data_IF_367253011138
#
_entry.id   IF_367253011138
#
_cell.length_a   1.000
_cell.length_b   1.000
_cell.length_c   1.000
_cell.angle_alpha   90.00
_cell.angle_beta   90.00
_cell.angle_gamma   90.00
#
_symmetry.space_group_name_H-M   'P 1'
#
loop_
_entity.id
_entity.type
_entity.pdbx_description
1 polymer ?
#
# COMPACT_ATOMS: atom_id res chain seq x y z
N UNK A 1 25.56 14.21 -51.66
CA UNK A 1 25.09 12.52 -51.95
C UNK A 1 25.68 11.42 -51.18
N UNK A 2 25.05 11.50 -50.03
CA UNK A 2 25.36 10.95 -49.14
C UNK A 2 24.10 10.52 -48.29
N UNK A 3 23.22 9.80 -48.75
CA UNK A 3 22.21 9.14 -48.15
C UNK A 3 22.99 7.62 -47.38
N UNK A 4 22.77 7.70 -45.44
CA UNK A 4 22.97 6.16 -44.89
C UNK A 4 23.17 7.28 -43.71
N UNK A 5 21.63 7.48 -42.86
CA UNK A 5 22.01 6.85 -41.29
C UNK A 5 20.41 7.16 -40.84
N UNK A 6 19.97 6.31 -39.55
CA UNK A 6 18.84 6.49 -39.02
C UNK A 6 17.48 6.19 -39.27
N UNK A 7 17.15 5.22 -40.02
CA UNK A 7 16.11 4.24 -40.11
C UNK A 7 15.93 3.56 -39.12
N UNK A 8 16.12 4.15 -37.70
CA UNK A 8 15.88 3.31 -36.47
C UNK A 8 15.62 4.09 -35.52
N UNK A 9 14.56 4.75 -35.14
CA UNK A 9 13.83 5.29 -33.76
C UNK A 9 12.28 5.68 -34.16
N UNK A 10 11.68 4.97 -34.29
CA UNK A 10 10.28 5.54 -34.33
C UNK A 10 9.54 4.12 -34.25
N UNK A 11 9.51 3.79 -33.02
CA UNK A 11 8.71 3.25 -32.07
C UNK A 11 8.06 3.61 -31.03
N UNK A 12 7.85 4.73 -30.11
CA UNK A 12 8.02 4.98 -28.89
C UNK A 12 6.54 5.89 -29.06
N UNK A 13 5.21 5.33 -28.64
CA UNK A 13 4.13 6.05 -28.17
C UNK A 13 4.02 7.06 -28.33
N UNK A 14 3.68 7.56 -29.93
CA UNK A 14 3.13 9.19 -29.95
C UNK A 14 1.25 8.33 -29.14
N UNK A 15 0.55 8.66 -28.12
CA UNK A 15 -0.38 8.72 -27.89
C UNK A 15 -0.82 9.74 -28.22
N UNK A 16 -0.99 9.94 -29.34
CA UNK A 16 -1.81 11.61 -29.96
C UNK A 16 -3.15 11.53 -29.22
N UNK A 17 -3.51 13.56 -28.67
CA UNK A 17 -4.95 13.28 -28.22
C UNK A 17 -5.63 13.05 -29.86
N UNK A 18 -5.62 12.28 -30.62
CA UNK A 18 -6.97 11.75 -31.57
C UNK A 18 -8.14 11.34 -30.52
N UNK A 19 -8.93 12.22 -30.30
CA UNK A 19 -10.34 11.66 -30.72
C UNK A 19 -10.86 10.78 -31.68
N UNK A 20 -10.47 9.43 -31.38
CA UNK A 20 -11.00 8.94 -33.21
C UNK A 20 -12.36 8.92 -33.32
N UNK A 21 -12.60 9.84 -34.44
CA UNK A 21 -14.10 9.97 -35.21
C UNK A 21 -14.12 8.27 -35.55
N UNK A 22 -14.81 7.39 -34.83
CA UNK A 22 -14.67 6.38 -35.83
C UNK A 22 -16.37 6.79 -36.36
N UNK A 23 -16.59 7.28 -37.34
CA UNK A 23 -17.30 7.01 -37.87
C UNK A 23 -17.57 6.07 -38.94
N UNK A 24 -17.86 4.81 -38.09
CA UNK A 24 -18.01 3.58 -39.40
C UNK A 24 -19.28 4.19 -39.94
N UNK A 25 -19.15 4.22 -41.23
CA UNK A 25 -20.16 3.79 -42.29
C UNK A 25 -20.99 2.52 -42.13
N UNK A 26 -22.32 2.67 -41.78
CA UNK A 26 -22.94 1.72 -41.45
C UNK A 26 -22.96 0.94 -42.70
N UNK A 27 -22.15 -0.53 -43.37
CA UNK A 27 -22.65 -1.08 -44.46
C UNK A 27 -22.18 -1.93 -44.28
N UNK A 28 -21.80 -3.03 -43.78
CA UNK A 28 -21.36 -4.25 -44.09
C UNK A 28 -22.81 -5.62 -43.49
N UNK A 29 -23.43 -5.53 -44.14
CA UNK A 29 -24.56 -6.65 -44.58
C UNK A 29 -23.87 -7.84 -44.44
N UNK A 30 -23.46 -8.97 -43.63
CA UNK A 30 -24.19 -10.22 -43.85
C UNK A 30 -24.99 -11.26 -43.27
N UNK A 31 -25.84 -11.80 -44.18
CA UNK A 31 -27.09 -12.01 -43.99
C UNK A 31 -27.47 -13.33 -43.32
N UNK A 32 -26.17 -13.90 -42.79
CA UNK A 32 -26.14 -14.94 -42.01
C UNK A 32 -25.92 -15.00 -40.31
N UNK A 33 -26.96 -15.54 -39.63
CA UNK A 33 -27.02 -15.25 -37.92
C UNK A 33 -25.83 -15.73 -37.13
N UNK A 34 -25.16 -16.86 -37.51
CA UNK A 34 -24.43 -17.58 -37.35
C UNK A 34 -22.81 -17.17 -37.32
N UNK A 35 -22.56 -15.62 -37.78
CA UNK A 35 -21.06 -15.72 -38.08
C UNK A 35 -20.77 -14.33 -37.45
N UNK A 36 -21.83 -13.80 -36.47
CA UNK A 36 -21.72 -12.77 -35.77
C UNK A 36 -20.56 -12.58 -34.06
N UNK A 37 -19.69 -13.42 -34.28
CA UNK A 37 -18.68 -13.63 -33.51
C UNK A 37 -17.99 -11.77 -33.16
N UNK A 38 -18.36 -11.65 -34.35
CA UNK A 38 -17.52 -9.68 -33.43
C UNK A 38 -18.91 -8.59 -33.58
N UNK A 39 -19.77 -8.88 -33.53
CA UNK A 39 -20.91 -7.93 -33.15
C UNK A 39 -21.44 -7.72 -31.31
N UNK A 40 -20.40 -8.58 -30.84
CA UNK A 40 -20.36 -7.69 -28.59
C UNK A 40 -19.19 -6.82 -29.11
N UNK A 41 -18.34 -6.74 -29.82
CA UNK A 41 -17.13 -5.76 -30.31
C UNK A 41 -18.08 -4.31 -30.74
N UNK A 42 -18.87 -4.49 -31.28
CA UNK A 42 -19.75 -3.12 -32.07
C UNK A 42 -20.94 -2.92 -31.82
N UNK A 43 -21.49 -3.14 -31.15
CA UNK A 43 -22.75 -3.02 -30.38
C UNK A 43 -22.51 -2.38 -28.85
N UNK A 44 -22.17 -0.79 -29.51
CA UNK A 44 -21.91 0.22 -28.39
C UNK A 44 -23.29 0.39 -27.55
N UNK A 45 -23.46 0.18 -26.59
CA UNK A 45 -24.71 0.98 -26.03
C UNK A 45 -24.60 1.96 -26.17
N UNK A 46 -25.80 2.70 -26.55
CA UNK A 46 -25.69 3.78 -26.90
C UNK A 46 -26.25 4.40 -25.56
N UNK A 47 -25.58 4.68 -24.48
CA UNK A 47 -25.79 5.77 -23.22
C UNK A 47 -26.71 6.86 -23.85
N UNK A 48 -28.01 6.91 -23.81
CA UNK A 48 -28.75 7.52 -24.08
C UNK A 48 -28.87 9.13 -22.89
N UNK A 49 -28.37 8.27 -21.73
CA UNK A 49 -28.70 9.15 -20.74
C UNK A 49 -27.15 10.10 -20.85
N UNK A 50 -26.86 11.27 -20.55
CA UNK A 50 -26.24 11.76 -19.89
C UNK A 50 -25.42 11.58 -18.79
N UNK A 51 -23.90 10.91 -18.56
CA UNK A 51 -23.70 10.69 -17.20
C UNK A 51 -24.01 11.79 -15.72
N UNK A 52 -25.07 11.84 -15.47
CA UNK A 52 -25.93 12.77 -14.30
C UNK A 52 -24.49 12.77 -13.23
N UNK A 53 -23.63 12.26 -13.07
CA UNK A 53 -22.42 12.36 -11.90
C UNK A 53 -21.09 12.52 -12.64
N UNK A 54 -20.71 13.27 -12.16
CA UNK A 54 -18.93 14.03 -12.25
C UNK A 54 -18.76 12.14 -12.79
N UNK A 55 -17.26 12.34 -13.10
CA UNK A 55 -16.80 11.19 -13.80
C UNK A 55 -15.46 10.94 -12.34
N UNK A 56 -16.21 10.08 -11.84
CA UNK A 56 -15.08 9.58 -10.80
C UNK A 56 -14.51 8.08 -11.03
N UNK A 57 -12.90 8.36 -11.14
CA UNK A 57 -12.34 7.01 -11.62
C UNK A 57 -11.75 6.47 -9.82
N UNK A 58 -12.70 5.42 -9.53
CA UNK A 58 -11.97 4.94 -8.62
C UNK A 58 -10.62 4.51 -8.35
N UNK A 59 -9.75 4.62 -7.20
CA UNK A 59 -8.47 4.20 -7.31
C UNK A 59 -7.59 5.83 -7.89
N UNK A 60 -8.41 6.67 -8.19
CA UNK A 60 -6.98 7.86 -8.58
C UNK A 60 -6.82 8.93 -7.55
N UNK A 61 -5.83 8.83 -7.20
CA UNK A 61 -4.80 9.61 -6.23
C UNK A 61 -4.75 10.91 -6.47
N UNK A 62 -5.66 11.71 -7.37
CA UNK A 62 -5.77 13.06 -7.53
C UNK A 62 -6.55 13.77 -8.80
N UNK A 63 -7.31 14.54 -8.27
CA UNK A 63 -8.67 15.02 -9.13
C UNK A 63 -8.69 16.27 -10.04
N UNK A 64 -7.07 16.86 -9.96
CA UNK A 64 -7.08 17.83 -10.40
C UNK A 64 -7.13 17.64 -12.16
N UNK A 65 -7.67 18.54 -12.90
CA UNK A 65 -7.38 18.87 -14.31
C UNK A 65 -6.42 19.58 -15.11
N UNK A 66 -6.36 19.27 -16.13
CA UNK A 66 -5.42 20.73 -16.99
C UNK A 66 -5.71 21.68 -17.03
N UNK A 67 -5.16 22.54 -17.00
CA UNK A 67 -5.59 24.05 -17.31
C UNK A 67 -4.65 24.64 -18.44
N UNK A 68 -5.49 24.98 -19.16
CA UNK A 68 -5.07 26.00 -20.69
C UNK A 68 -4.36 26.56 -20.62
N UNK A 69 -3.06 27.37 -21.17
CA UNK A 69 -2.46 28.05 -20.83
C UNK A 69 -3.47 29.57 -21.65
N UNK A 70 -3.39 30.85 -21.07
CA UNK A 70 -3.72 32.28 -21.57
C UNK A 70 -4.10 32.03 -23.50
N UNK A 71 -4.38 31.67 -24.12
CA UNK A 71 -4.48 31.77 -25.48
C UNK A 71 -3.63 32.99 -25.48
N UNK A 72 -3.80 34.36 -25.19
CA UNK A 72 -3.13 35.41 -25.36
C UNK A 72 -1.19 35.16 -25.63
N UNK A 73 -1.20 34.40 -24.30
CA UNK A 73 0.78 34.14 -24.60
C UNK A 73 1.20 33.47 -25.57
N UNK A 74 2.51 33.82 -25.32
CA UNK A 74 3.57 33.48 -26.91
C UNK A 74 4.08 32.15 -25.91
N UNK A 75 4.29 31.24 -26.98
CA UNK A 75 4.84 29.76 -26.74
C UNK A 75 6.88 30.26 -26.26
N UNK A 76 6.67 29.61 -25.68
CA UNK A 76 8.35 29.88 -24.99
C UNK A 76 9.18 29.25 -25.97
N UNK A 77 8.97 28.07 -26.75
CA UNK A 77 9.77 27.58 -28.08
C UNK A 77 9.61 29.29 -29.34
N UNK A 78 8.69 29.80 -29.56
CA UNK A 78 8.64 30.92 -29.97
C UNK A 78 9.63 32.28 -29.74
N UNK A 79 9.74 31.96 -28.29
CA UNK A 79 10.47 33.03 -27.94
C UNK A 79 11.74 32.88 -27.94
N UNK A 80 12.53 31.61 -27.89
CA UNK A 80 13.66 31.06 -27.52
C UNK A 80 14.23 31.63 -29.73
N UNK A 81 13.75 31.54 -30.21
CA UNK A 81 13.97 31.57 -31.62
C UNK A 81 14.75 33.26 -32.16
N UNK A 82 15.96 33.17 -32.70
CA UNK A 82 16.95 34.05 -32.59
C UNK A 82 16.18 35.68 -33.30
N UNK A 83 15.34 35.00 -34.26
CA UNK A 83 14.77 36.42 -35.05
C UNK A 83 13.50 36.98 -34.37
N UNK A 84 12.57 35.99 -33.52
CA UNK A 84 11.43 36.35 -32.92
C UNK A 84 11.44 37.65 -32.13
N UNK A 85 12.58 38.63 -31.79
CA UNK A 85 12.49 40.01 -31.43
C UNK A 85 12.67 40.75 -32.67
N UNK A 86 13.13 40.35 -33.57
CA UNK A 86 12.95 41.33 -35.01
C UNK A 86 11.64 41.21 -35.47
N UNK A 87 10.73 40.35 -34.84
CA UNK A 87 9.15 40.56 -35.86
C UNK A 87 8.50 41.82 -35.51
N UNK A 88 7.57 42.05 -36.38
CA UNK A 88 6.66 42.80 -35.86
C UNK A 88 5.32 42.22 -34.72
N UNK A 89 4.69 43.18 -33.97
CA UNK A 89 4.04 42.66 -32.94
C UNK A 89 2.73 41.54 -33.38
N UNK A 90 2.56 41.89 -34.60
CA UNK A 90 1.48 41.40 -35.28
C UNK A 90 2.03 39.66 -35.84
N UNK A 91 3.01 39.65 -36.09
CA UNK A 91 3.79 38.00 -36.42
C UNK A 91 4.10 37.57 -34.96
N UNK A 92 4.31 38.35 -34.00
CA UNK A 92 4.37 37.56 -32.63
C UNK A 92 3.35 37.46 -31.73
N UNK A 93 2.02 38.05 -32.36
CA UNK A 93 1.16 37.82 -31.76
C UNK A 93 -0.04 36.48 -32.55
N UNK A 94 0.84 36.05 -33.55
CA UNK A 94 0.55 34.38 -34.60
C UNK A 94 1.04 33.37 -33.71
N UNK A 95 2.05 33.38 -33.13
CA UNK A 95 2.98 32.90 -32.11
C UNK A 95 2.40 32.31 -31.15
N UNK A 96 1.44 33.10 -30.79
CA UNK A 96 0.92 32.95 -29.49
C UNK A 96 -0.27 31.66 -30.02
N UNK A 97 -0.72 30.74 -27.91
CA UNK A 97 -1.15 30.07 -27.94
C UNK A 97 -2.68 29.88 -28.84
N UNK A 98 -2.71 31.05 -28.75
CA UNK A 98 -4.30 31.15 -29.91
C UNK A 98 -4.33 30.66 -31.36
N UNK A 99 -3.30 30.79 -31.78
CA UNK A 99 -3.17 29.98 -33.08
C UNK A 99 -2.42 28.59 -32.93
N UNK A 100 -1.97 27.89 -32.16
CA UNK A 100 -1.46 26.70 -31.86
C UNK A 100 -2.53 25.30 -31.95
N UNK A 101 -1.99 24.56 -32.24
CA UNK A 101 -3.01 23.34 -31.69
C UNK A 101 -2.75 22.97 -29.86
N UNK A 102 -3.97 22.38 -29.47
CA UNK A 102 -3.69 21.67 -28.22
C UNK A 102 -2.84 20.42 -27.93
N UNK A 103 -2.45 19.87 -28.97
CA UNK A 103 -1.29 19.30 -28.50
C UNK A 103 0.27 20.15 -28.71
N UNK A 104 0.22 20.71 -29.43
CA UNK A 104 1.79 21.56 -29.25
C UNK A 104 1.36 22.60 -28.10
N UNK A 105 0.04 23.27 -26.99
CA UNK A 105 0.34 23.60 -26.21
C UNK A 105 0.53 23.04 -24.56
N UNK A 106 -0.15 21.59 -24.75
CA UNK A 106 0.43 20.79 -23.75
C UNK A 106 1.61 20.26 -24.18
N UNK A 107 2.48 19.95 -24.94
CA UNK A 107 3.65 19.44 -25.29
C UNK A 107 4.68 20.84 -24.43
N UNK A 108 4.29 21.97 -24.91
CA UNK A 108 5.29 23.26 -24.17
C UNK A 108 4.94 23.05 -22.87
N UNK A 109 3.78 23.15 -22.46
CA UNK A 109 3.34 23.22 -20.74
C UNK A 109 3.88 21.61 -20.06
N UNK A 110 4.10 20.50 -21.08
CA UNK A 110 5.07 19.65 -19.94
C UNK A 110 6.32 19.58 -19.93
N UNK A 111 7.09 20.27 -21.05
CA UNK A 111 8.01 20.70 -21.03
C UNK A 111 8.76 21.33 -20.08
N UNK A 112 7.61 22.55 -19.76
CA UNK A 112 7.87 23.83 -18.59
C UNK A 112 7.43 23.13 -17.16
N UNK A 113 6.63 21.84 -17.29
CA UNK A 113 6.47 20.87 -16.07
C UNK A 113 7.89 20.27 -15.55
N UNK A 114 8.58 20.07 -16.81
CA UNK A 114 9.81 19.03 -16.64
C UNK A 114 10.63 20.11 -15.85
N UNK A 115 11.05 21.06 -16.65
CA UNK A 115 12.09 21.95 -16.53
C UNK A 115 11.90 22.72 -15.24
N UNK A 116 10.91 22.90 -14.86
CA UNK A 116 10.51 23.27 -13.70
C UNK A 116 10.72 22.04 -11.98
N UNK A 117 10.72 21.04 -12.56
CA UNK A 117 11.18 20.04 -11.25
C UNK A 117 12.58 19.04 -11.57
N UNK A 118 13.36 20.01 -12.37
CA UNK A 118 14.88 19.82 -12.71
C UNK A 118 14.90 18.83 -13.74
N UNK A 119 14.10 18.17 -13.96
CA UNK A 119 14.40 16.78 -15.43
C UNK A 119 14.43 17.97 -17.03
N UNK A 120 15.41 17.30 -17.46
CA UNK A 120 15.49 18.00 -19.32
C UNK A 120 14.19 17.18 -19.89
N UNK A 121 13.65 17.57 -20.98
CA UNK A 121 12.47 17.52 -21.74
C UNK A 121 12.81 16.23 -22.37
N UNK A 122 13.97 15.38 -22.84
CA UNK A 122 14.27 14.23 -23.18
C UNK A 122 14.54 13.26 -21.83
N UNK A 123 14.40 13.44 -21.03
CA UNK A 123 14.75 12.60 -19.52
C UNK A 123 13.82 11.17 -19.41
N UNK A 124 14.20 10.44 -19.58
CA UNK A 124 13.16 8.75 -19.52
C UNK A 124 13.71 8.28 -18.23
N UNK A 125 14.02 9.58 -17.19
CA UNK A 125 14.35 8.36 -15.82
C UNK A 125 12.77 8.58 -14.76
N UNK A 126 12.69 7.42 -13.90
CA UNK A 126 11.39 7.09 -13.62
C UNK A 126 10.19 8.58 -13.08
N UNK A 127 11.21 9.59 -12.45
CA UNK A 127 10.84 10.75 -12.36
C UNK A 127 9.79 11.51 -13.28
N UNK A 128 10.72 11.62 -14.16
CA UNK A 128 9.95 12.28 -15.78
C UNK A 128 8.92 11.69 -16.12
N UNK A 129 9.16 10.15 -16.20
CA UNK A 129 7.62 9.41 -16.51
C UNK A 129 6.78 9.89 -15.71
N UNK A 130 7.03 9.76 -14.00
CA UNK A 130 5.91 10.30 -13.22
C UNK A 130 5.16 11.20 -13.42
N UNK A 131 6.10 12.56 -14.61
CA UNK A 131 5.57 14.10 -14.22
C UNK A 131 4.77 13.54 -15.88
N UNK A 132 5.22 13.18 -16.76
CA UNK A 132 4.52 12.80 -18.32
C UNK A 132 3.53 12.22 -18.25
N UNK A 133 3.10 11.17 -17.34
CA UNK A 133 1.79 10.53 -17.17
C UNK A 133 0.94 11.23 -16.10
N UNK A 134 1.04 12.21 -15.07
CA UNK A 134 0.18 13.29 -14.37
C UNK A 134 -0.35 13.58 -15.21
N UNK A 135 0.49 14.89 -16.51
CA UNK A 135 0.06 15.64 -16.79
C UNK A 135 -0.42 15.46 -18.13
N UNK A 136 -0.43 14.02 -18.73
CA UNK A 136 -1.23 13.30 -19.63
C UNK A 136 -2.49 12.93 -19.34
N UNK A 137 -2.82 12.23 -17.61
CA UNK A 137 -3.40 12.06 -17.21
C UNK A 137 -4.42 13.48 -17.31
N UNK A 138 -4.29 14.65 -16.64
CA UNK A 138 -5.26 15.77 -16.09
C UNK A 138 -5.57 16.24 -17.69
N UNK A 139 -4.79 16.10 -18.72
CA UNK A 139 -5.10 16.33 -20.08
C UNK A 139 -6.52 15.16 -20.38
N UNK A 140 -5.52 13.80 -20.28
CA UNK A 140 -6.98 13.24 -20.57
C UNK A 140 -8.73 13.18 -19.73
N UNK A 141 -8.34 13.25 -18.41
CA UNK A 141 -9.33 13.78 -17.40
C UNK A 141 -10.59 14.82 -17.92
N UNK A 142 -9.44 16.14 -18.78
CA UNK A 142 -10.46 17.21 -19.07
C UNK A 142 -11.02 16.97 -20.28
N UNK A 143 -10.19 16.16 -21.40
CA UNK A 143 -11.22 15.95 -22.42
C UNK A 143 -12.40 14.96 -22.21
N UNK A 144 -12.35 14.16 -21.03
CA UNK A 144 -13.34 13.11 -20.56
C UNK A 144 -14.49 13.61 -19.83
N UNK A 145 -14.42 15.02 -19.11
CA UNK A 145 -15.55 15.94 -18.89
C UNK A 145 -15.97 16.75 -20.30
N UNK A 146 -15.20 16.96 -21.04
CA UNK A 146 -15.72 17.99 -22.89
C UNK A 146 -16.28 16.35 -23.65
N UNK A 147 -16.26 15.16 -23.08
CA UNK A 147 -16.36 14.45 -23.70
C UNK A 147 -17.01 12.82 -23.47
N UNK A 148 -17.56 12.97 -22.47
CA UNK A 148 -18.07 11.58 -21.26
C UNK A 148 -18.49 10.62 -21.45
N UNK A 149 -19.29 10.43 -22.67
CA UNK A 149 -19.72 9.29 -24.04
C UNK A 149 -19.12 8.37 -24.48
N UNK A 150 -17.48 9.01 -24.44
CA UNK A 150 -16.26 8.15 -24.83
C UNK A 150 -15.57 7.33 -24.15
N UNK A 151 -15.65 5.62 -24.22
CA UNK A 151 -15.19 4.74 -23.56
C UNK A 151 -14.30 4.39 -23.96
N UNK A 152 -13.25 4.60 -24.85
CA UNK A 152 -11.65 4.33 -25.10
C UNK A 152 -11.41 5.48 -24.34
N UNK A 153 -11.80 6.99 -24.20
CA UNK A 153 -11.03 7.90 -23.00
C UNK A 153 -10.90 7.03 -22.01
N UNK A 154 -12.00 6.79 -21.45
CA UNK A 154 -12.37 5.95 -20.37
C UNK A 154 -11.04 5.23 -19.67
N UNK A 155 -11.16 3.99 -20.75
CA UNK A 155 -10.62 3.01 -20.93
C UNK A 155 -8.91 3.39 -20.90
N UNK A 156 -8.53 4.30 -21.45
CA UNK A 156 -7.29 5.09 -21.60
C UNK A 156 -6.41 5.43 -20.53
N UNK A 157 -7.55 6.67 -19.95
CA UNK A 157 -7.22 7.05 -18.12
C UNK A 157 -7.50 6.03 -17.20
N UNK A 158 -8.21 5.05 -17.41
CA UNK A 158 -7.79 3.91 -16.26
C UNK A 158 -6.49 3.22 -16.73
N UNK A 159 -6.21 3.03 -17.48
CA UNK A 159 -5.27 2.38 -17.76
C UNK A 159 -3.55 3.46 -17.66
N UNK A 160 -3.83 4.81 -17.57
CA UNK A 160 -2.58 5.87 -16.97
C UNK A 160 -2.57 5.75 -15.94
N UNK A 161 -4.22 5.74 -15.18
CA UNK A 161 -3.74 5.31 -13.72
C UNK A 161 -2.78 4.57 -13.49
N UNK A 162 -3.25 3.31 -13.74
CA UNK A 162 -2.71 1.69 -13.56
C UNK A 162 -1.02 2.32 -13.78
N UNK A 163 -0.90 2.63 -15.06
CA UNK A 163 0.64 2.89 -15.11
C UNK A 163 1.49 4.20 -14.21
N UNK A 164 0.76 5.06 -13.90
CA UNK A 164 0.92 6.08 -12.84
C UNK A 164 1.52 5.71 -11.88
N UNK A 165 0.92 4.81 -11.42
CA UNK A 165 0.62 4.20 -9.82
C UNK A 165 1.69 3.34 -9.72
N UNK A 166 1.86 2.61 -10.93
CA UNK A 166 3.20 1.53 -10.96
C UNK A 166 4.67 1.93 -10.60
N UNK A 167 4.61 3.55 -11.49
CA UNK A 167 5.78 4.49 -11.56
C UNK A 167 6.04 5.41 -10.32
N UNK A 168 5.11 5.16 -9.69
CA UNK A 168 4.68 5.98 -8.08
C UNK A 168 5.64 4.81 -7.25
N UNK A 169 5.34 3.33 -7.22
CA UNK A 169 5.53 2.80 -6.57
C UNK A 169 6.96 2.83 -6.71
N UNK A 170 7.39 2.21 -8.28
CA UNK A 170 8.30 2.01 -8.60
C UNK A 170 9.42 3.11 -7.60
N UNK A 171 9.01 4.23 -8.09
CA UNK A 171 10.03 5.86 -7.48
C UNK A 171 9.69 5.85 -6.32
N UNK A 172 9.21 5.25 -5.11
CA UNK A 172 9.48 4.97 -3.90
C UNK A 172 10.16 4.03 -3.92
N UNK A 173 9.67 3.03 -3.97
CA UNK A 173 10.97 1.83 -3.79
C UNK A 173 12.48 2.66 -4.32
N UNK A 174 12.56 3.18 -5.25
CA UNK A 174 14.20 3.50 -5.63
C UNK A 174 14.71 4.26 -4.70
N UNK A 175 13.88 5.61 -4.81
CA UNK A 175 14.23 6.78 -4.66
C UNK A 175 13.42 7.80 -3.55
N UNK A 176 13.09 7.29 -2.51
CA UNK A 176 11.95 8.02 -1.41
C UNK A 176 11.92 9.70 -1.64
N UNK A 177 12.86 10.20 -1.60
CA UNK A 177 13.39 11.81 -1.62
C UNK A 177 12.31 12.56 -2.99
N UNK A 178 13.04 11.70 -3.98
CA UNK A 178 12.24 12.37 -5.16
C UNK A 178 10.97 11.66 -5.09
N UNK A 179 10.40 10.89 -4.74
CA UNK A 179 9.30 10.33 -4.74
C UNK A 179 7.99 11.65 -3.89
N UNK A 180 9.00 11.84 -2.57
CA UNK A 180 7.76 12.67 -1.82
C UNK A 180 7.60 14.03 -2.26
N UNK A 181 9.20 14.47 -2.93
CA UNK A 181 9.51 16.13 -3.64
C UNK A 181 8.10 15.83 -4.81
N UNK A 182 8.56 14.83 -5.35
CA UNK A 182 7.17 15.11 -6.77
C UNK A 182 6.14 15.06 -6.33
N UNK A 183 5.82 13.93 -5.34
CA UNK A 183 3.90 14.10 -5.23
C UNK A 183 3.64 15.17 -4.23
N UNK A 184 4.19 15.85 -3.64
CA UNK A 184 4.12 17.02 -3.33
C UNK A 184 3.74 18.23 -4.70
N UNK A 185 5.22 18.07 -5.05
CA UNK A 185 4.85 19.57 -6.06
C UNK A 185 3.91 19.16 -6.99
N UNK A 186 3.41 17.57 -7.32
CA UNK A 186 2.69 17.41 -8.44
C UNK A 186 1.28 17.36 -7.62
N UNK A 187 1.08 17.99 -6.31
CA UNK A 187 -0.40 17.60 -5.52
C UNK A 187 -1.29 16.18 -5.19
N UNK A 188 -0.12 15.24 -5.87
CA UNK A 188 -0.53 13.92 -5.41
C UNK A 188 -0.97 13.17 -4.10
N UNK A 189 -2.12 13.27 -3.56
CA UNK A 189 -2.19 13.07 -2.23
C UNK A 189 -2.96 11.55 -1.86
N UNK A 190 -3.52 11.02 -2.55
CA UNK A 190 -4.32 9.93 -2.40
C UNK A 190 -3.32 8.20 -3.07
N UNK A 191 -2.48 8.90 -2.44
CA UNK A 191 -1.77 7.18 -2.69
C UNK A 191 -1.15 6.60 -2.22
N UNK A 192 -1.95 5.58 -2.10
CA UNK A 192 -2.36 3.75 -1.49
C UNK A 192 -1.12 2.89 -2.03
N UNK A 193 -0.29 2.33 -0.83
CA UNK A 193 0.40 1.07 -1.20
C UNK A 193 -0.83 -0.05 -1.62
N UNK A 194 -1.02 -0.87 -2.06
CA UNK A 194 -2.03 -1.78 -2.34
C UNK A 194 -1.09 -3.04 -1.10
N UNK A 195 -2.23 -3.20 0.34
CA UNK A 195 -1.08 -4.33 1.05
C UNK A 195 -1.30 -5.13 0.19
N UNK A 196 -0.80 -6.16 0.02
CA UNK A 196 -1.04 -7.34 -0.45
C UNK A 196 -2.61 -8.24 0.38
N UNK A 197 -2.84 -8.06 1.91
CA UNK A 197 -3.78 -8.78 2.90
C UNK A 197 -4.67 -7.82 2.99
N UNK A 198 -5.02 -6.52 2.57
CA UNK A 198 -5.82 -5.79 2.78
C UNK A 198 -7.09 -6.46 1.02
N UNK A 199 -8.18 -7.11 2.20
CA UNK A 199 -9.29 -8.05 1.34
C UNK A 199 -10.12 -6.48 0.59
N UNK A 200 -10.74 -6.99 -0.15
CA UNK A 200 -11.43 -6.19 -0.68
C UNK A 200 -12.71 -5.57 0.09
N UNK A 201 -12.98 -4.94 0.61
CA UNK A 201 -13.91 -4.20 1.58
C UNK A 201 -15.65 -4.36 0.76
N UNK A 202 -15.59 -4.72 -0.43
CA UNK A 202 -16.82 -4.67 -0.92
C UNK A 202 -17.73 -6.21 -1.24
N UNK A 203 -17.14 -7.29 -0.57
CA UNK A 203 -17.31 -8.53 -0.40
C UNK A 203 -18.19 -9.15 1.05
N UNK A 204 -19.05 -9.12 1.01
CA UNK A 204 -19.91 -9.32 2.22
C UNK A 204 -19.36 -10.67 3.39
N UNK A 205 -18.31 -11.51 2.45
CA UNK A 205 -17.76 -12.59 3.41
C UNK A 205 -16.64 -11.85 3.79
N UNK A 206 -15.81 -11.11 2.87
CA UNK A 206 -14.51 -10.71 3.88
C UNK A 206 -15.09 -9.68 4.85
N UNK A 207 -15.97 -8.86 4.94
CA UNK A 207 -16.44 -8.16 6.19
C UNK A 207 -16.73 -9.29 7.12
N UNK A 208 -17.45 -10.13 6.86
CA UNK A 208 -17.76 -11.19 8.00
C UNK A 208 -16.32 -11.62 9.03
N UNK A 209 -15.68 -12.56 7.86
CA UNK A 209 -14.05 -12.60 8.39
C UNK A 209 -13.63 -11.92 9.13
N UNK A 210 -13.28 -10.45 8.68
CA UNK A 210 -12.48 -9.11 9.34
C UNK A 210 -13.44 -9.17 10.95
N UNK A 211 -14.76 -9.21 10.83
CA UNK A 211 -15.33 -8.93 12.16
C UNK A 211 -15.11 -10.09 13.10
N UNK A 212 -15.35 -11.79 12.96
CA UNK A 212 -14.83 -12.71 13.47
C UNK A 212 -13.73 -12.36 13.74
N UNK A 213 -12.87 -12.60 13.00
CA UNK A 213 -11.07 -12.15 13.46
C UNK A 213 -10.76 -10.73 14.66
N UNK A 214 -11.83 -9.97 14.27
CA UNK A 214 -12.02 -8.82 15.50
C UNK A 214 -12.66 -9.38 17.22
N UNK A 215 -13.14 -10.12 16.76
CA UNK A 215 -14.20 -10.64 17.82
C UNK A 215 -13.28 -11.77 18.23
N UNK A 216 -12.62 -12.42 17.96
CA UNK A 216 -11.31 -13.50 18.37
C UNK A 216 -10.54 -12.90 18.90
N UNK A 217 -10.19 -12.00 18.71
CA UNK A 217 -8.55 -11.11 19.28
C UNK A 217 -9.08 -10.55 20.79
N UNK A 218 -10.30 -9.69 20.41
CA UNK A 218 -11.32 -9.10 21.64
C UNK A 218 -11.39 -10.26 22.68
N UNK A 219 -11.85 -11.29 22.60
CA UNK A 219 -12.11 -12.59 23.44
C UNK A 219 -10.67 -13.02 23.91
N UNK A 220 -9.58 -13.67 22.53
CA UNK A 220 -8.23 -13.26 23.11
C UNK A 220 -7.62 -12.91 24.35
N UNK A 221 -7.90 -11.30 24.11
CA UNK A 221 -7.18 -10.51 25.15
C UNK A 221 -8.23 -10.21 26.40
N UNK A 222 -9.18 -10.63 26.59
CA UNK A 222 -10.03 -10.62 27.75
C UNK A 222 -9.83 -11.81 28.57
N UNK A 223 -9.26 -12.89 27.66
CA UNK A 223 -8.93 -14.49 28.63
C UNK A 223 -7.76 -14.39 28.93
N UNK A 224 -6.84 -13.27 28.59
CA UNK A 224 -5.68 -13.47 28.56
C UNK A 224 -5.40 -11.92 29.97
N UNK A 225 -6.69 -11.35 30.19
CA UNK A 225 -6.56 -10.33 31.20
C UNK A 225 -7.48 -11.19 32.08
N UNK A 226 -7.85 -12.22 32.49
CA UNK A 226 -8.65 -12.90 33.03
C UNK A 226 -7.54 -13.80 33.85
N UNK A 227 -6.81 -14.47 32.88
CA UNK A 227 -5.73 -15.33 33.27
C UNK A 227 -4.43 -14.67 34.31
N UNK A 228 -4.19 -13.41 33.71
CA UNK A 228 -3.28 -12.49 34.64
C UNK A 228 -3.86 -12.35 35.87
N UNK A 229 -5.15 -11.78 35.92
CA UNK A 229 -5.65 -11.80 37.35
C UNK A 229 -5.44 -12.74 38.15
N UNK A 230 -5.96 -13.76 37.24
CA UNK A 230 -6.40 -15.00 38.54
C UNK A 230 -4.68 -15.40 39.01
N UNK A 231 -3.66 -15.43 38.59
CA UNK A 231 -2.13 -15.43 38.49
C UNK A 231 -1.57 -14.56 39.62
N UNK A 232 -2.16 -13.47 39.10
CA UNK A 232 -1.68 -12.64 41.03
C UNK A 232 -2.70 -13.23 41.96
N UNK A 233 -3.65 -13.47 41.77
CA UNK A 233 -4.68 -13.68 42.48
C UNK A 233 -4.04 -15.51 43.71
N UNK A 234 -3.31 -16.18 42.92
CA UNK A 234 -2.99 -17.54 43.24
C UNK A 234 -1.84 -17.43 43.79
N UNK A 235 -0.66 -16.27 43.47
CA UNK A 235 0.24 -16.11 43.70
C UNK A 235 -0.19 -15.35 44.88
N UNK A 236 -0.94 -14.05 45.55
CA UNK A 236 -0.97 -13.86 46.93
C UNK A 236 -1.46 -14.74 47.96
N UNK A 237 -2.12 -15.56 47.21
CA UNK A 237 -2.56 -17.17 48.43
C UNK A 237 -1.58 -17.97 48.54
N UNK A 238 -0.64 -18.42 47.68
CA UNK A 238 0.82 -19.15 47.21
C UNK A 238 1.54 -18.37 48.78
N UNK A 239 1.86 -17.68 48.29
CA UNK A 239 2.42 -16.52 49.51
C UNK A 239 2.00 -16.77 50.91
N UNK A 240 1.00 -16.21 50.99
CA UNK A 240 0.17 -16.24 52.44
C UNK A 240 0.14 -17.22 53.18
N UNK A 241 0.01 -18.77 52.11
CA UNK A 241 -0.01 -19.85 52.51
C UNK A 241 1.08 -20.58 53.21
N UNK A 242 2.51 -19.97 52.35
CA UNK A 242 3.97 -20.20 52.13
C UNK A 242 4.28 -19.35 53.51
N UNK A 243 4.19 -18.55 53.94
CA UNK A 243 4.03 -17.56 55.24
C UNK A 243 3.72 -17.72 56.65
N UNK A 244 2.36 -18.46 56.52
CA UNK A 244 2.09 -19.38 57.44
C UNK A 244 2.51 -20.79 57.68
N UNK A 245 2.93 -21.83 56.78
CA UNK A 245 3.52 -22.79 57.21
C UNK A 245 5.05 -22.22 57.50
N UNK A 246 5.47 -21.10 57.39
CA UNK A 246 7.42 -20.87 58.00
C UNK A 246 6.52 -20.48 59.43
N UNK A 247 5.72 -19.52 59.71
CA UNK A 247 5.84 -19.32 61.16
C UNK A 247 5.07 -20.24 62.39
N UNK A 248 4.86 -20.79 61.53
CA UNK A 248 4.11 -22.46 62.04
C UNK A 248 5.57 -23.33 62.25
N UNK A 249 6.12 -22.93 61.47
CA UNK A 249 7.58 -24.29 61.68
C UNK A 249 8.61 -23.53 63.09
N UNK A 250 8.65 -22.18 62.82
CA UNK A 250 9.53 -21.35 63.96
C UNK A 250 8.43 -21.54 65.38
N UNK A 251 7.03 -21.37 65.63
CA UNK A 251 6.52 -21.72 66.65
C UNK A 251 6.60 -23.30 67.01
N UNK A 252 6.67 -24.46 66.12
CA UNK A 252 7.59 -25.71 66.33
C UNK A 252 8.56 -25.87 66.94
N UNK A 253 9.58 -24.83 66.68
CA UNK A 253 11.09 -25.10 66.47
C UNK A 253 11.14 -24.13 67.81
N UNK A 254 10.29 -22.86 68.21
CA UNK A 254 10.42 -22.43 69.39
C UNK A 254 9.87 -23.78 70.72
N UNK A 255 9.36 -24.24 70.26
CA UNK A 255 8.51 -25.42 71.48
C UNK A 255 9.36 -26.51 71.82
N UNK A 256 10.36 -26.82 70.49
CA UNK A 256 11.71 -27.63 71.21
C UNK A 256 13.18 -27.05 71.64
N UNK A 257 13.10 -25.71 71.75
CA UNK A 257 14.12 -25.19 72.32
C UNK A 257 14.05 -24.51 73.51
N UNK A 258 12.54 -24.69 73.97
CA UNK A 258 11.91 -24.69 75.41
C UNK A 258 12.71 -25.48 75.95
N UNK A 259 12.49 -27.18 75.44
CA UNK A 259 12.42 -28.08 76.26
C UNK A 259 13.83 -29.08 76.75
N UNK A 260 15.03 -27.90 75.35
CA UNK A 260 16.30 -27.74 76.19
C UNK A 260 16.97 -26.72 76.73
N UNK A 261 16.46 -25.76 76.80
CA UNK A 261 17.08 -24.49 77.33
C UNK A 261 16.48 -23.85 78.72
N UNK A 262 17.01 -24.68 79.87
CA UNK A 262 17.05 -23.91 80.64
C UNK A 262 18.14 -22.29 80.64
N UNK A 263 17.54 -20.97 80.89
CA UNK A 263 18.32 -19.64 80.97
C UNK A 263 18.69 -18.83 80.00
N UNK A 264 17.92 -19.24 78.87
CA UNK A 264 18.50 -18.00 77.59
C UNK A 264 17.27 -17.18 76.79
N UNK A 265 16.21 -17.55 77.22
CA UNK A 265 14.90 -17.73 76.53
C UNK A 265 14.39 -16.39 75.75
N UNK A 266 15.64 -15.60 75.40
CA UNK A 266 15.50 -14.66 74.98
C UNK A 266 16.02 -14.15 73.12
N UNK A 267 16.90 -14.45 73.14
CA UNK A 267 17.79 -14.38 71.91
C UNK A 267 18.28 -15.54 70.77
N UNK A 268 17.83 -16.78 70.98
CA UNK A 268 17.92 -17.71 69.70
C UNK A 268 16.75 -17.56 68.97
N UNK A 269 15.78 -17.39 68.77
CA UNK A 269 14.28 -16.92 68.50
C UNK A 269 14.82 -16.23 67.46
N UNK A 270 15.49 -14.90 67.67
CA UNK A 270 16.20 -14.00 66.40
C UNK A 270 17.17 -14.60 65.86
N UNK A 271 17.62 -15.24 66.38
CA UNK A 271 18.94 -15.94 65.54
C UNK A 271 18.57 -17.21 64.74
N UNK A 272 17.10 -17.84 64.89
CA UNK A 272 16.81 -19.04 64.22
C UNK A 272 15.93 -18.23 63.01
N UNK A 273 15.36 -17.12 63.10
CA UNK A 273 14.26 -16.49 62.76
C UNK A 273 15.64 -15.86 61.48
N UNK A 274 16.56 -15.31 61.84
CA UNK A 274 17.55 -14.63 60.80
C UNK A 274 18.28 -15.77 60.12
N UNK A 275 18.35 -16.98 60.24
CA UNK A 275 18.62 -18.13 59.48
C UNK A 275 18.50 -18.50 58.85
N UNK A 276 16.80 -18.44 59.17
CA UNK A 276 15.57 -18.92 58.25
C UNK A 276 15.13 -18.23 56.95
N UNK A 277 15.56 -16.89 57.47
CA UNK A 277 14.79 -15.84 56.27
C UNK A 277 16.59 -16.02 55.70
N UNK A 278 17.38 -15.97 55.88
CA UNK A 278 18.83 -16.37 55.13
C UNK A 278 18.35 -17.44 54.00
N UNK A 279 18.63 -18.63 54.84
CA UNK A 279 17.95 -20.36 53.92
C UNK A 279 16.85 -19.63 52.85
N UNK A 280 15.99 -18.87 53.24
CA UNK A 280 14.69 -18.29 52.24
C UNK A 280 14.99 -17.87 51.18
N UNK A 281 16.20 -17.03 51.37
CA UNK A 281 16.71 -16.22 50.33
C UNK A 281 17.68 -16.88 49.18
N UNK A 282 18.28 -17.66 50.21
CA UNK A 282 19.67 -18.74 49.29
C UNK A 282 18.36 -19.45 48.19
N UNK A 283 17.55 -20.07 48.48
CA UNK A 283 16.41 -20.52 48.02
C UNK A 283 15.65 -20.10 47.16
N UNK A 284 15.46 -18.91 46.93
CA UNK A 284 14.64 -17.95 46.42
C UNK A 284 15.94 -17.86 44.99
N UNK A 285 16.82 -17.11 45.19
CA UNK A 285 17.98 -16.94 44.57
C UNK A 285 18.60 -18.31 43.81
N UNK A 286 18.46 -19.32 44.18
CA UNK A 286 18.73 -20.47 43.33
C UNK A 286 17.78 -21.02 42.55
N UNK A 287 16.13 -20.78 42.69
CA UNK A 287 15.34 -20.77 42.15
C UNK A 287 15.06 -19.87 40.74
N UNK A 288 15.23 -18.62 41.02
CA UNK A 288 15.33 -17.39 40.45
C UNK A 288 16.56 -18.14 39.28
N UNK A 289 17.80 -17.96 39.72
CA UNK A 289 19.04 -18.55 38.53
C UNK A 289 18.39 -20.30 37.74
N UNK A 290 17.83 -21.29 38.62
CA UNK A 290 17.10 -22.54 37.94
C UNK A 290 15.94 -21.55 36.91
N UNK A 291 15.01 -20.83 37.00
CA UNK A 291 14.14 -20.37 36.43
C UNK A 291 14.74 -19.13 35.19
N UNK A 292 15.60 -18.77 35.21
CA UNK A 292 16.85 -18.17 34.45
C UNK A 292 17.33 -19.36 33.35
N UNK A 293 17.62 -20.40 33.76
CA UNK A 293 17.94 -21.73 32.83
C UNK A 293 16.53 -21.86 32.36
N UNK A 294 15.83 -21.38 31.48
CA UNK A 294 14.90 -21.67 30.24
C UNK A 294 15.55 -22.52 29.12
N UNK A 295 15.14 -23.88 28.93
CA UNK A 295 15.87 -24.21 28.15
C UNK A 295 15.45 -23.44 26.64
N UNK A 296 16.36 -22.51 26.13
CA UNK A 296 16.17 -21.72 25.03
C UNK A 296 15.59 -22.81 23.46
N UNK A 297 15.45 -23.90 23.94
CA UNK A 297 14.78 -24.77 23.08
C UNK A 297 13.42 -24.30 22.44
N UNK A 298 12.38 -24.34 23.35
CA UNK A 298 11.22 -24.62 23.43
C UNK A 298 10.61 -22.87 22.78
N UNK A 299 11.22 -21.79 22.75
CA UNK A 299 10.42 -20.34 22.07
C UNK A 299 10.28 -20.72 21.06
N UNK A 300 11.13 -21.46 20.15
CA UNK A 300 11.22 -21.53 18.87
C UNK A 300 10.24 -22.63 18.13
N UNK A 301 10.14 -23.53 18.95
CA UNK A 301 9.55 -25.30 18.72
C UNK A 301 8.24 -24.79 18.09
N UNK A 302 7.46 -23.97 18.45
CA UNK A 302 5.94 -23.66 18.20
C UNK A 302 6.40 -23.18 16.83
N UNK A 303 6.95 -22.34 16.73
CA UNK A 303 7.64 -21.52 14.73
C UNK A 303 7.77 -22.09 13.90
N UNK A 304 8.59 -23.39 14.01
CA UNK A 304 9.21 -24.19 13.06
C UNK A 304 7.86 -25.34 13.27
N UNK A 305 7.29 -25.95 13.92
CA UNK A 305 5.90 -26.35 13.62
C UNK A 305 4.75 -25.79 13.04
N UNK A 306 4.70 -24.56 13.51
CA UNK A 306 3.81 -23.26 12.28
C UNK A 306 4.30 -23.46 11.23
N UNK A 307 5.64 -23.07 10.91
CA UNK A 307 5.75 -23.08 9.81
C UNK A 307 6.11 -24.35 8.68
N UNK A 308 6.52 -25.01 9.12
CA UNK A 308 5.69 -27.29 8.96
C UNK A 308 4.30 -27.14 8.41
N UNK A 309 3.30 -26.75 9.03
CA UNK A 309 2.13 -26.70 8.78
C UNK A 309 1.59 -25.70 7.88
N UNK A 310 2.15 -24.82 7.52
CA UNK A 310 2.26 -23.44 6.72
C UNK A 310 2.40 -23.87 5.41
N UNK A 311 3.74 -25.04 5.40
CA UNK A 311 4.00 -25.53 3.91
C UNK A 311 3.55 -26.85 3.86
N UNK A 312 2.71 -27.34 4.59
CA UNK A 312 1.88 -28.75 4.09
C UNK A 312 0.65 -27.93 3.58
N UNK A 313 0.28 -26.97 4.15
CA UNK A 313 -1.38 -26.57 3.71
C UNK A 313 -1.08 -25.78 2.31
N UNK A 314 -0.01 -24.87 1.98
CA UNK A 314 0.29 -24.53 0.38
C UNK A 314 0.43 -25.76 -0.66
N UNK A 315 1.47 -26.67 -0.24
CA UNK A 315 1.63 -27.89 -0.57
C UNK A 315 0.04 -28.82 -1.34
N UNK A 316 -1.22 -28.47 -0.04
CA UNK A 316 -2.06 -29.07 -0.44
C UNK A 316 -2.89 -28.08 -1.63
N UNK A 317 -2.67 -27.12 -0.99
CA UNK A 317 -3.67 -26.17 -1.90
C UNK A 317 -3.06 -26.33 -3.66
N UNK A 318 -1.96 -26.18 -3.68
CA UNK A 318 -1.17 -26.20 -5.10
C UNK A 318 -1.61 -27.87 -5.57
N UNK A 319 -1.75 -28.95 -4.70
CA UNK A 319 -1.91 -30.16 -5.53
C UNK A 319 -3.63 -29.92 -6.06
N UNK A 320 -4.45 -29.29 -4.88
CA UNK A 320 -5.79 -28.87 -5.52
C UNK A 320 -5.93 -28.47 -6.94
N UNK A 321 -5.00 -27.33 -7.07
CA UNK A 321 -4.95 -26.77 -8.52
C UNK A 321 -4.59 -27.07 -9.21
N UNK A 322 -3.77 -28.10 -9.29
CA UNK A 322 -2.83 -29.41 -10.38
C UNK A 322 -4.56 -29.86 -10.73
N UNK A 323 -5.43 -30.77 -9.51
CA UNK A 323 -5.83 -31.55 -9.99
C UNK A 323 -7.33 -30.71 -10.60
N UNK A 324 -7.77 -29.55 -9.96
CA UNK A 324 -8.62 -28.84 -10.98
C UNK A 324 -8.30 -28.69 -12.46
N UNK A 325 -7.05 -27.97 -12.59
CA UNK A 325 -6.37 -27.77 -14.32
C UNK A 325 -6.33 -28.93 -15.02
N UNK A 326 -6.16 -30.47 -14.30
CA UNK A 326 -6.12 -31.48 -15.18
C UNK A 326 -7.78 -32.01 -15.47
N UNK A 327 -9.22 -31.60 -14.61
CA UNK A 327 -10.12 -31.72 -14.85
C UNK A 327 -10.92 -30.90 -15.96
N UNK A 328 -10.05 -29.62 -16.40
CA UNK A 328 -10.91 -28.81 -17.26
C UNK A 328 -10.15 -28.94 -18.26
N UNK A 329 -8.94 -29.90 -18.91
CA UNK A 329 -8.49 -30.66 -19.82
C UNK A 329 -9.75 -31.55 -20.47
#
# INVERSE_FOLDING_TARGET
MVYVLTAAFRFIASATIRVCPLSLRADLHSSASSYRWYKPYFYRKVFTTLPTKKEYFAHDWEHLLYEPSNPETISPIAEQLPEFQKLDEKWKAMLSYRFRTKEEEFTDQLNAKLMELGYHPTAISTGATVIRLTMLLRAKKRTAVEHPRNPCLRFAIRALIRRRQRQLRLLRATNMVEFKRLTEALQITGYEHPDPYKLPDTDPVVKRKLAARSECYQMRLTKLAKLKMEFVTTEKAFYRNKEAQINKMLQDLTILDESHSEGTGGSNLDVAQRRLEALFQEVIKERQNETLIIPESDRLEWYSREAVGRERYAARLAEKARKQSLRKR
#
